data_IF_620056985489
#
_entry.id   IF_620056985489
#
_cell.length_a   1.000
_cell.length_b   1.000
_cell.length_c   1.000
_cell.angle_alpha   90.00
_cell.angle_beta   90.00
_cell.angle_gamma   90.00
#
_symmetry.space_group_name_H-M   'P 1'
#
loop_
_entity.id
_entity.type
_entity.pdbx_description
1 polymer ?
#
# COMPACT_ATOMS: atom_id res chain seq x y z
N UNK A 1 -0.79 -2.63 -5.97
CA UNK A 1 -1.16 -2.41 -7.04
C UNK A 1 -1.33 -1.97 -8.37
N UNK A 2 -2.10 -2.57 -9.31
CA UNK A 2 -1.33 -2.33 -10.43
C UNK A 2 -1.03 -0.55 -10.71
N UNK A 3 0.03 -0.19 -11.73
CA UNK A 3 -0.11 1.08 -11.77
C UNK A 3 -1.35 2.02 -12.86
N UNK A 4 -1.51 3.08 -12.10
CA UNK A 4 -2.72 3.73 -12.71
C UNK A 4 -3.99 3.57 -11.58
N UNK A 5 -3.85 2.48 -10.78
CA UNK A 5 -5.12 2.54 -9.51
C UNK A 5 -5.35 3.34 -8.20
N UNK A 6 -5.91 4.22 -8.38
CA UNK A 6 -5.89 5.16 -6.96
C UNK A 6 -5.81 4.41 -5.77
N UNK A 7 -5.60 4.56 -4.66
CA UNK A 7 -5.32 4.30 -2.96
C UNK A 7 -6.54 5.11 -2.49
N UNK A 8 -7.11 4.19 -1.45
CA UNK A 8 -7.82 5.34 -0.31
C UNK A 8 -7.04 5.59 0.91
N UNK A 9 -6.04 4.83 0.68
CA UNK A 9 -4.91 4.93 2.13
C UNK A 9 -3.73 4.61 2.18
N UNK A 10 -2.64 4.98 2.41
CA UNK A 10 -1.19 4.61 2.75
C UNK A 10 -0.68 5.17 4.43
N UNK A 11 -0.78 3.63 4.61
CA UNK A 11 0.01 3.42 6.40
C UNK A 11 1.30 3.16 6.42
N UNK A 12 2.26 3.40 7.24
CA UNK A 12 3.42 2.68 7.44
C UNK A 12 3.21 1.93 8.55
N UNK A 13 4.10 0.58 8.61
CA UNK A 13 3.69 0.27 9.82
C UNK A 13 4.85 0.26 10.73
N UNK A 14 5.92 1.42 10.79
CA UNK A 14 6.87 1.92 11.07
C UNK A 14 8.30 1.48 11.24
N UNK A 15 8.40 0.42 10.66
CA UNK A 15 9.00 -0.83 10.18
C UNK A 15 9.09 -0.74 8.80
N UNK A 16 9.83 -1.67 7.87
CA UNK A 16 9.44 -2.12 6.59
C UNK A 16 8.89 -2.20 5.57
N UNK A 17 7.63 -1.70 6.30
CA UNK A 17 6.31 -1.98 5.09
C UNK A 17 5.77 -1.04 5.05
N UNK A 18 4.78 -0.89 3.78
CA UNK A 18 3.58 0.22 3.86
C UNK A 18 2.18 -0.98 3.14
N UNK A 19 1.33 -0.26 3.97
CA UNK A 19 -0.30 -1.05 3.91
C UNK A 19 -0.75 0.18 2.53
N UNK A 20 -1.47 -0.40 1.77
CA UNK A 20 -2.06 0.46 0.97
C UNK A 20 -3.35 -0.13 0.55
N UNK A 21 -4.55 1.03 0.93
CA UNK A 21 -5.94 0.55 0.67
C UNK A 21 -6.59 0.76 -0.58
N UNK A 22 -7.20 -0.30 -1.32
CA UNK A 22 -8.26 -0.05 -2.55
C UNK A 22 -9.58 0.56 -2.84
N UNK A 23 -9.85 1.53 -1.61
CA UNK A 23 -11.61 1.70 -1.38
C UNK A 23 -12.15 0.57 -1.23
N UNK A 24 -13.65 0.75 -2.50
CA UNK A 24 -14.41 -0.06 -3.11
C UNK A 24 -14.19 -1.17 -3.27
N UNK A 25 -12.70 -1.76 -3.56
CA UNK A 25 -12.44 -2.98 -3.89
C UNK A 25 -12.41 -3.72 -2.69
N UNK A 26 -11.83 -3.07 -1.37
CA UNK A 26 -11.76 -3.84 -0.36
C UNK A 26 -10.17 -4.01 -0.17
N UNK A 27 -9.54 -4.05 -1.33
CA UNK A 27 -7.94 -5.04 -1.44
C UNK A 27 -6.86 -3.74 -0.46
N UNK A 28 -5.92 -5.00 0.08
CA UNK A 28 -5.18 -4.52 1.06
C UNK A 28 -3.64 -5.33 0.48
N UNK A 29 -2.99 -4.08 -0.09
CA UNK A 29 -1.07 -5.29 0.04
C UNK A 29 -0.49 -4.27 0.89
N UNK A 30 0.04 -4.96 1.57
CA UNK A 30 1.58 -4.87 1.87
C UNK A 30 2.47 -5.03 1.05
N UNK A 31 3.76 -3.47 1.40
CA UNK A 31 4.94 -3.65 0.26
C UNK A 31 5.97 -3.11 1.23
N UNK A 32 6.95 -3.98 0.80
CA UNK A 32 7.96 -3.84 1.40
C UNK A 32 8.97 -1.94 0.88
N UNK A 33 9.25 -1.80 2.08
CA UNK A 33 10.44 -0.12 1.66
C UNK A 33 11.47 -1.07 0.53
N UNK A 34 11.63 0.15 -0.30
CA UNK A 34 12.84 -0.18 -1.07
C UNK A 34 14.31 -0.06 -0.50
N UNK A 35 15.04 -1.01 -0.45
CA UNK A 35 16.47 -0.96 -0.27
C UNK A 35 17.36 0.26 -0.86
N UNK A 36 18.08 0.89 0.04
CA UNK A 36 19.24 1.29 -1.17
C UNK A 36 19.58 0.61 -1.86
#
# INVERSE_FOLDING_TARGET
MPAGTGISGLESDGGDRFFCGGGDSGTLRAVRRPRP
#
